data_IF_898516387789
#
_entry.id   IF_898516387789
#
_cell.length_a   1.000
_cell.length_b   1.000
_cell.length_c   1.000
_cell.angle_alpha   90.00
_cell.angle_beta   90.00
_cell.angle_gamma   90.00
#
_symmetry.space_group_name_H-M   'P 1'
#
loop_
_entity.id
_entity.type
_entity.pdbx_description
1 polymer ?
#
# COMPACT_ATOMS: atom_id res chain seq x y z
N UNK A 1 9.22 11.54 2.99
CA UNK A 1 8.99 12.41 4.04
C UNK A 1 11.18 12.60 4.51
N UNK A 2 11.44 14.29 4.62
CA UNK A 2 12.75 14.04 5.21
C UNK A 2 12.81 13.49 6.49
N UNK A 3 13.56 12.87 6.84
CA UNK A 3 13.43 12.47 8.84
C UNK A 3 15.23 13.34 8.93
N UNK A 4 15.68 14.09 8.80
CA UNK A 4 17.10 14.77 9.07
C UNK A 4 16.63 15.75 10.68
N UNK A 5 15.44 15.45 10.92
CA UNK A 5 15.38 15.94 12.73
C UNK A 5 15.38 14.97 13.74
N UNK A 6 15.76 14.88 14.76
CA UNK A 6 14.85 14.15 15.78
C UNK A 6 13.84 14.17 16.61
N UNK A 7 13.12 13.53 16.16
CA UNK A 7 11.48 13.34 16.51
C UNK A 7 11.58 14.05 18.61
N UNK A 8 10.89 15.45 18.08
CA UNK A 8 10.99 15.97 18.94
C UNK A 8 9.75 15.49 20.34
N UNK A 9 9.15 14.98 20.06
CA UNK A 9 7.51 14.44 21.04
C UNK A 9 7.66 13.03 21.33
N UNK A 10 7.59 12.32 22.67
CA UNK A 10 7.83 11.30 22.85
C UNK A 10 6.84 10.03 21.80
N UNK A 11 6.03 10.52 21.35
CA UNK A 11 4.90 9.57 20.54
C UNK A 11 5.51 9.69 18.93
N UNK A 12 5.99 10.46 18.24
CA UNK A 12 7.10 10.14 17.57
C UNK A 12 8.30 9.47 17.39
N UNK A 13 9.21 9.41 18.51
CA UNK A 13 10.07 8.61 18.46
C UNK A 13 9.43 7.27 18.48
N UNK A 14 8.17 7.05 19.75
CA UNK A 14 7.92 5.58 19.78
C UNK A 14 7.52 5.01 18.08
N UNK A 15 6.89 6.24 17.14
CA UNK A 15 6.23 5.78 15.72
C UNK A 15 7.61 5.68 14.71
N UNK A 16 8.64 6.27 15.39
CA UNK A 16 9.51 5.90 14.31
C UNK A 16 10.88 4.94 14.64
N UNK A 17 11.17 3.95 15.82
CA UNK A 17 10.92 2.41 16.42
C UNK A 17 10.26 2.07 16.13
N UNK A 18 9.36 1.75 15.84
CA UNK A 18 8.23 0.68 15.11
C UNK A 18 8.23 1.04 13.66
N UNK A 19 8.47 1.97 13.40
CA UNK A 19 8.76 2.14 11.61
C UNK A 19 10.36 1.49 11.15
N UNK A 20 11.33 1.74 12.13
CA UNK A 20 12.39 1.33 11.82
C UNK A 20 12.52 -0.10 11.73
N UNK A 21 11.88 -1.05 12.40
CA UNK A 21 11.21 -2.70 12.39
C UNK A 21 10.58 -2.66 11.51
N UNK A 22 10.01 -1.96 10.52
CA UNK A 22 8.91 -2.51 9.31
C UNK A 22 9.95 -3.46 8.29
N UNK A 23 9.59 -4.67 8.20
CA UNK A 23 10.37 -5.27 7.07
C UNK A 23 10.80 -6.89 7.79
N UNK A 24 11.72 -7.61 6.86
CA UNK A 24 11.60 -8.99 7.00
C UNK A 24 12.49 -9.80 7.99
N UNK A 25 13.21 -8.29 8.64
CA UNK A 25 14.70 -9.34 9.03
C UNK A 25 14.50 -8.50 10.75
N UNK A 26 14.98 -9.33 11.90
CA UNK A 26 14.84 -8.90 13.24
C UNK A 26 16.49 -7.99 12.89
N UNK A 27 16.24 -6.51 14.06
CA UNK A 27 17.46 -5.98 13.82
C UNK A 27 17.99 -5.85 15.11
N UNK A 28 19.28 -5.62 15.04
CA UNK A 28 20.00 -4.90 16.43
C UNK A 28 19.36 -3.45 16.84
N UNK A 29 19.60 -3.11 18.16
CA UNK A 29 19.71 -1.92 19.01
C UNK A 29 20.15 -1.09 17.90
N UNK A 30 21.62 -1.56 17.35
CA UNK A 30 22.23 -0.75 17.13
C UNK A 30 21.68 -0.46 15.19
N UNK A 31 21.32 -1.02 14.89
CA UNK A 31 20.70 -0.93 13.30
C UNK A 31 19.45 -0.01 13.43
N UNK A 32 18.68 -0.29 14.85
CA UNK A 32 17.24 0.15 15.24
C UNK A 32 17.45 2.07 15.27
N UNK A 33 18.75 1.98 16.51
CA UNK A 33 19.04 3.55 16.52
C UNK A 33 19.59 4.25 15.31
N UNK A 34 20.22 3.71 14.12
CA UNK A 34 20.51 4.24 13.16
C UNK A 34 19.83 4.82 12.44
N UNK A 35 18.16 3.57 12.03
CA UNK A 35 17.22 3.77 11.17
C UNK A 35 16.21 4.94 12.16
N UNK A 36 15.87 4.96 12.90
CA UNK A 36 15.16 6.31 13.55
C UNK A 36 15.74 7.14 14.06
N UNK A 37 16.97 7.61 13.90
CA UNK A 37 18.05 8.56 14.15
C UNK A 37 17.70 9.08 15.62
N UNK A 38 17.72 7.92 16.52
CA UNK A 38 17.52 8.67 17.75
C UNK A 38 18.92 8.03 18.72
N UNK A 39 19.37 8.63 19.55
CA UNK A 39 20.17 8.15 20.71
C UNK A 39 20.21 6.65 20.87
N UNK A 40 21.31 6.02 20.92
CA UNK A 40 21.44 4.46 21.22
C UNK A 40 20.32 4.49 23.16
N UNK A 41 20.49 5.37 23.92
CA UNK A 41 19.90 5.09 24.97
C UNK A 41 18.89 5.22 25.14
N UNK A 42 18.55 6.39 24.44
CA UNK A 42 16.52 6.96 23.74
C UNK A 42 15.95 5.83 23.58
N UNK A 43 16.05 4.82 22.34
CA UNK A 43 16.14 3.87 21.59
C UNK A 43 16.13 2.66 22.73
N UNK A 44 17.23 2.81 23.14
CA UNK A 44 16.98 1.65 23.99
C UNK A 44 15.93 1.56 25.42
N UNK A 45 15.69 2.64 25.74
CA UNK A 45 14.88 2.60 27.40
C UNK A 45 13.41 2.84 26.58
N UNK A 46 13.32 3.33 25.28
CA UNK A 46 11.72 3.08 24.59
C UNK A 46 11.20 1.55 23.81
N UNK A 47 12.33 0.95 23.60
CA UNK A 47 12.49 -0.74 23.22
C UNK A 47 11.99 -1.77 24.51
N UNK A 48 12.24 -0.77 25.39
CA UNK A 48 12.22 -1.98 26.43
C UNK A 48 10.40 -1.76 27.03
N UNK A 49 10.51 -0.51 27.44
CA UNK A 49 9.01 -0.20 27.16
C UNK A 49 8.16 -1.14 26.47
N UNK A 50 8.30 -1.07 24.85
CA UNK A 50 7.53 -1.37 23.84
C UNK A 50 7.65 -3.04 24.14
N UNK A 51 8.49 -3.60 24.46
CA UNK A 51 8.74 -4.86 25.01
C UNK A 51 7.81 -5.61 26.28
N UNK A 52 7.91 -4.44 27.15
CA UNK A 52 7.06 -5.18 28.06
C UNK A 52 5.61 -5.01 28.01
N UNK A 53 5.25 -3.77 27.18
CA UNK A 53 3.17 -4.03 26.67
C UNK A 53 3.52 -5.08 25.30
N UNK A 54 4.02 -5.45 24.81
CA UNK A 54 4.12 -6.49 24.04
C UNK A 54 4.26 -5.91 22.63
N UNK A 55 4.60 -4.86 22.22
CA UNK A 55 4.42 -4.17 20.28
C UNK A 55 5.68 -4.68 19.94
N UNK A 56 6.70 -4.59 20.76
CA UNK A 56 8.09 -5.04 20.23
C UNK A 56 8.29 -6.61 21.10
N UNK A 57 8.71 -7.80 20.18
CA UNK A 57 9.53 -8.68 21.29
C UNK A 57 11.31 -8.69 20.40
N UNK A 58 11.92 -9.26 21.76
CA UNK A 58 12.90 -9.61 21.87
C UNK A 58 13.45 -11.07 21.55
N UNK A 59 14.28 -11.42 20.84
CA UNK A 59 15.09 -12.67 20.44
C UNK A 59 16.48 -12.51 20.74
N UNK A 60 17.11 -12.64 22.03
CA UNK A 60 18.41 -12.38 22.00
C UNK A 60 18.95 -10.74 21.90
N UNK A 61 19.30 -10.56 21.33
CA UNK A 61 20.23 -9.83 20.47
C UNK A 61 19.40 -8.60 19.66
N UNK A 62 18.33 -9.12 19.29
CA UNK A 62 17.55 -8.91 17.80
C UNK A 62 16.23 -8.58 18.59
N UNK A 63 15.24 -7.52 17.78
CA UNK A 63 14.07 -7.34 18.12
C UNK A 63 13.22 -7.17 16.67
N UNK A 64 12.48 -7.56 16.97
CA UNK A 64 10.92 -7.97 15.91
C UNK A 64 9.57 -7.31 16.15
N UNK A 65 8.80 -6.76 15.53
CA UNK A 65 7.50 -6.17 15.73
C UNK A 65 6.71 -7.58 16.78
N UNK A 66 6.01 -7.09 17.54
CA UNK A 66 5.44 -8.57 18.58
C UNK A 66 3.91 -8.29 18.25
N UNK A 67 3.45 -9.60 18.40
CA UNK A 67 2.09 -9.90 17.80
C UNK A 67 0.61 -9.46 18.31
N UNK A 68 1.01 -8.15 19.33
CA UNK A 68 0.24 -7.20 19.80
C UNK A 68 0.10 -6.13 18.70
N UNK A 69 0.86 -6.30 17.96
CA UNK A 69 0.67 -5.01 16.22
C UNK A 69 -0.08 -5.68 15.47
N UNK A 70 -0.06 -7.00 15.21
CA UNK A 70 -1.00 -7.87 14.67
C UNK A 70 -2.55 -7.84 15.25
N UNK A 71 -2.51 -8.09 16.36
CA UNK A 71 -3.51 -7.61 16.89
C UNK A 71 -4.76 -6.48 16.56
N UNK A 72 -3.74 -5.35 16.79
CA UNK A 72 -4.65 -3.89 16.48
C UNK A 72 -5.09 -3.74 15.02
N UNK A 73 -3.95 -4.40 14.13
CA UNK A 73 -4.34 -4.48 12.82
C UNK A 73 -5.04 -4.95 12.17
N UNK A 74 -5.48 -6.03 12.66
CA UNK A 74 -6.73 -7.06 12.54
C UNK A 74 -7.51 -6.40 12.85
N UNK A 75 -8.34 -5.59 13.59
CA UNK A 75 -8.92 -4.84 14.16
C UNK A 75 -9.52 -3.64 12.78
N UNK A 76 -8.73 -3.49 12.33
CA UNK A 76 -8.47 -2.52 11.01
C UNK A 76 -9.18 -3.15 10.24
N UNK A 77 -8.83 -4.43 9.62
CA UNK A 77 -8.97 -5.57 8.35
C UNK A 77 -10.70 -5.75 9.10
N UNK A 78 -10.90 -6.19 10.09
CA UNK A 78 -12.08 -6.89 10.03
C UNK A 78 -13.70 -5.99 9.85
N UNK A 79 -13.09 -4.67 9.91
CA UNK A 79 -14.54 -3.74 9.36
C UNK A 79 -14.44 -3.59 8.30
N UNK A 80 -13.87 -4.59 7.18
CA UNK A 80 -13.78 -4.15 5.92
C UNK A 80 -14.19 -5.59 4.95
N UNK A 81 -15.27 -5.42 5.01
CA UNK A 81 -16.39 -6.84 3.95
C UNK A 81 -15.59 -6.45 2.26
N UNK A 82 -15.23 -5.76 2.00
CA UNK A 82 -14.42 -5.62 0.55
C UNK A 82 -13.26 -5.88 0.34
N UNK A 83 -12.14 -6.09 1.35
CA UNK A 83 -11.19 -7.23 1.46
C UNK A 83 -11.27 -8.65 1.39
N UNK A 84 -12.25 -9.03 1.72
CA UNK A 84 -12.36 -10.84 1.41
C UNK A 84 -12.73 -11.11 0.19
N UNK A 85 -14.24 -10.13 -0.47
CA UNK A 85 -14.52 -10.14 -1.71
C UNK A 85 -13.32 -10.03 -2.65
N UNK A 86 -12.43 -8.76 -2.15
CA UNK A 86 -11.24 -8.59 -3.63
C UNK A 86 -10.55 -10.27 -3.51
N UNK A 87 -10.08 -10.62 -2.05
CA UNK A 87 -9.17 -12.06 -2.06
C UNK A 87 -9.81 -12.82 -2.60
N UNK A 88 -11.11 -13.09 -2.74
CA UNK A 88 -11.62 -13.99 -4.00
C UNK A 88 -11.36 -14.05 -5.18
N UNK A 89 -11.78 -12.27 -5.42
CA UNK A 89 -10.96 -12.31 -7.05
C UNK A 89 -9.82 -12.22 -7.39
N UNK A 90 -9.54 -11.37 -6.68
CA UNK A 90 -7.65 -11.89 -6.70
C UNK A 90 -6.53 -12.95 -6.46
N UNK A 91 -8.21 -13.59 -5.91
CA UNK A 91 -6.93 -15.16 -6.23
C UNK A 91 -7.28 -16.21 -7.33
N UNK A 92 -8.73 -15.62 -7.88
CA UNK A 92 -9.22 -16.03 -9.25
C UNK A 92 -8.43 -15.86 -10.12
N UNK A 93 -7.94 -14.01 -10.50
CA UNK A 93 -7.04 -13.86 -11.25
C UNK A 93 -5.71 -14.43 -11.24
N UNK A 94 -5.13 -13.95 -10.28
CA UNK A 94 -3.73 -14.71 -9.87
C UNK A 94 -3.43 -16.09 -10.76
N UNK A 95 -4.51 -17.24 -10.48
CA UNK A 95 -4.59 -18.32 -10.93
C UNK A 95 -4.73 -18.43 -12.31
N UNK A 96 -5.39 -17.84 -12.87
CA UNK A 96 -5.35 -17.39 -14.02
C UNK A 96 -4.35 -16.48 -15.20
N UNK A 97 -3.99 -16.02 -14.62
CA UNK A 97 -2.68 -14.85 -15.21
C UNK A 97 -1.31 -15.29 -14.77
N UNK A 98 -1.20 -16.11 -13.48
CA UNK A 98 -0.13 -16.29 -12.98
C UNK A 98 1.27 -15.23 -12.55
N UNK A 99 0.05 -13.93 -12.78
CA UNK A 99 0.39 -12.25 -12.37
C UNK A 99 0.14 -11.99 -11.00
N UNK A 100 0.50 -11.31 -10.13
CA UNK A 100 0.44 -10.61 -9.03
C UNK A 100 -0.46 -9.64 -8.74
N UNK A 101 -1.85 -10.22 -8.13
CA UNK A 101 -2.42 -9.44 -7.24
C UNK A 101 -2.27 -8.22 -6.19
N UNK A 102 -2.68 -7.06 -6.07
CA UNK A 102 -3.12 -6.41 -4.98
C UNK A 102 -4.30 -5.66 -5.20
N UNK A 103 -4.40 -5.65 -3.75
CA UNK A 103 -5.78 -4.47 -2.97
C UNK A 103 -4.66 -3.49 -1.92
N UNK A 104 -5.17 -1.95 -2.98
CA UNK A 104 -4.26 -0.79 -2.39
C UNK A 104 -5.50 0.16 -2.09
N UNK A 105 -4.90 0.89 -0.99
CA UNK A 105 -5.85 2.22 -0.44
C UNK A 105 -5.03 3.23 -0.70
N UNK A 106 -5.80 4.44 -0.94
CA UNK A 106 -5.26 5.89 -1.16
C UNK A 106 -5.70 6.37 0.58
N UNK A 107 -4.53 6.86 0.66
CA UNK A 107 -4.20 7.18 2.09
C UNK A 107 -3.50 8.53 2.51
N UNK A 108 -3.50 9.94 2.51
CA UNK A 108 -3.39 11.10 2.30
C UNK A 108 -2.62 10.96 0.57
N UNK A 109 -1.29 11.33 0.35
CA UNK A 109 -0.48 11.37 -0.92
C UNK A 109 0.21 9.83 -1.64
N UNK A 110 0.05 8.98 -0.25
CA UNK A 110 0.29 7.33 -0.41
C UNK A 110 -0.50 6.56 -1.01
N UNK A 111 -0.21 5.68 -1.79
CA UNK A 111 -0.84 3.80 -1.77
C UNK A 111 -0.47 3.36 -0.78
N UNK A 112 -1.34 2.36 -0.26
CA UNK A 112 -0.96 1.61 1.08
C UNK A 112 -1.81 -0.01 0.41
N UNK A 113 -0.26 -1.02 -0.05
CA UNK A 113 -0.82 -2.40 -0.35
C UNK A 113 -1.47 -2.93 0.91
N UNK A 114 -3.12 -3.06 1.14
CA UNK A 114 -3.94 -3.97 1.73
C UNK A 114 -3.51 -5.40 2.01
N UNK A 115 -3.25 -5.95 0.61
CA UNK A 115 -3.44 -7.59 0.42
C UNK A 115 -2.74 -8.10 -1.09
N UNK A 116 -1.97 -8.94 -0.76
CA UNK A 116 -1.23 -9.29 -1.67
C UNK A 116 -1.80 -10.73 -2.91
N UNK A 117 -2.03 -11.13 -3.52
CA UNK A 117 -2.45 -12.58 -4.28
C UNK A 117 -0.64 -13.17 -5.26
N UNK A 118 0.06 -14.56 -4.97
CA UNK A 118 1.18 -14.33 -5.63
C UNK A 118 2.44 -13.98 -5.41
N UNK A 119 3.28 -14.43 -5.71
CA UNK A 119 4.86 -14.25 -5.12
C UNK A 119 5.74 -14.06 -6.48
N UNK A 120 5.49 -13.79 -8.00
CA UNK A 120 6.54 -13.36 -8.63
C UNK A 120 7.67 -12.16 -8.04
N UNK A 121 9.26 -12.80 -8.20
CA UNK A 121 9.90 -13.52 -7.61
C UNK A 121 10.44 -11.68 -6.86
N UNK A 122 10.53 -11.84 -5.76
CA UNK A 122 11.20 -10.51 -4.85
C UNK A 122 10.31 -9.49 -5.40
N UNK A 123 9.30 -9.55 -4.48
CA UNK A 123 8.68 -8.24 -4.33
C UNK A 123 9.75 -7.09 -3.25
N UNK A 124 10.31 -6.31 -3.88
CA UNK A 124 10.89 -5.52 -3.03
C UNK A 124 10.08 -4.88 -2.08
N UNK A 125 10.72 -4.15 -0.90
CA UNK A 125 9.92 -3.94 0.38
C UNK A 125 8.89 -3.11 -0.28
N UNK A 126 8.78 -2.35 -1.01
CA UNK A 126 7.91 -1.48 -1.94
C UNK A 126 7.08 -2.59 -2.37
N UNK A 127 6.46 -3.36 -2.02
CA UNK A 127 5.53 -4.67 -2.78
C UNK A 127 4.70 -5.29 -2.20
N UNK A 128 5.14 -5.19 -0.68
CA UNK A 128 4.68 -6.15 0.53
C UNK A 128 3.28 -5.25 1.08
N UNK A 129 2.44 -6.25 1.67
CA UNK A 129 1.59 -6.05 2.59
C UNK A 129 1.85 -4.76 3.74
N UNK A 130 1.54 -3.72 3.63
CA UNK A 130 1.70 -2.73 4.54
C UNK A 130 2.65 -1.78 4.03
N UNK A 131 3.35 -1.29 2.50
CA UNK A 131 4.16 -1.07 2.18
C UNK A 131 3.01 0.44 1.72
N UNK A 132 4.20 1.62 1.31
CA UNK A 132 3.15 2.55 0.56
C UNK A 132 4.33 3.27 -0.17
N UNK A 133 3.62 3.89 -0.72
CA UNK A 133 4.38 4.40 -2.25
C UNK A 133 3.57 5.98 -3.17
N UNK A 134 4.16 6.85 -3.34
CA UNK A 134 3.43 7.95 -4.07
C UNK A 134 2.44 7.41 -4.79
N UNK A 135 1.32 8.51 -4.77
CA UNK A 135 0.29 8.18 -5.55
C UNK A 135 0.26 8.40 -6.76
N UNK A 136 1.09 9.42 -7.09
CA UNK A 136 1.75 10.28 -8.54
C UNK A 136 2.47 8.78 -9.51
N UNK A 137 3.10 8.15 -8.41
CA UNK A 137 4.13 7.03 -9.05
C UNK A 137 3.46 5.75 -9.60
N UNK A 138 2.32 5.28 -9.07
CA UNK A 138 1.95 3.92 -9.22
C UNK A 138 0.47 4.03 -9.90
N UNK A 139 0.16 3.05 -10.79
CA UNK A 139 -0.88 2.96 -11.64
C UNK A 139 -1.86 2.91 -10.22
N UNK A 140 -2.02 2.33 -9.24
CA UNK A 140 -3.34 2.00 -9.09
C UNK A 140 -3.37 3.56 -8.40
N UNK A 141 -2.42 4.49 -8.11
CA UNK A 141 -2.68 5.82 -7.69
C UNK A 141 -3.28 6.90 -8.70
N UNK A 142 -2.64 6.58 -10.05
CA UNK A 142 -3.46 7.01 -11.32
C UNK A 142 -5.11 6.56 -11.33
N UNK A 143 -5.17 5.44 -11.31
CA UNK A 143 -6.52 5.08 -11.15
C UNK A 143 -7.48 5.53 -9.73
N UNK A 144 -6.87 5.90 -9.51
CA UNK A 144 -7.88 6.70 -7.99
C UNK A 144 -8.02 8.06 -8.21
N UNK A 145 -6.70 8.59 -8.61
CA UNK A 145 -7.12 10.12 -8.96
C UNK A 145 -7.49 10.42 -10.35
N UNK A 146 -7.73 9.45 -11.09
CA UNK A 146 -8.27 9.30 -12.56
C UNK A 146 -10.01 8.96 -12.01
N UNK A 147 -9.88 8.88 -10.95
CA UNK A 147 -11.65 8.70 -10.49
C UNK A 147 -12.10 9.83 -9.44
N UNK A 148 -11.25 10.40 -9.18
CA UNK A 148 -11.61 11.88 -8.30
C UNK A 148 -11.62 12.98 -8.70
N UNK A 149 -12.15 14.09 -8.35
CA UNK A 149 -12.19 15.82 -8.50
C UNK A 149 -10.78 15.86 -8.25
N UNK A 150 -9.86 16.43 -9.36
CA UNK A 150 -8.73 17.41 -9.08
C UNK A 150 -8.38 17.83 -8.06
N UNK A 151 -9.69 18.60 -7.33
CA UNK A 151 -9.78 19.55 -6.75
C UNK A 151 -9.57 19.01 -5.03
N UNK A 152 -10.09 17.45 -5.06
CA UNK A 152 -9.43 16.66 -4.32
C UNK A 152 -8.03 15.83 -3.95
N UNK A 153 -7.48 16.04 -4.57
CA UNK A 153 -5.69 15.25 -5.23
C UNK A 153 -4.88 15.61 -3.58
N UNK A 154 -4.46 14.88 -3.08
CA UNK A 154 -2.95 15.05 -2.12
C UNK A 154 -2.27 16.18 -2.26
N UNK A 155 -1.44 16.23 -2.09
CA UNK A 155 -0.03 16.87 -1.98
C UNK A 155 0.71 15.94 -2.98
N UNK A 156 1.10 15.90 -4.02
CA UNK A 156 1.67 15.18 -4.98
C UNK A 156 3.78 15.97 -5.50
N UNK A 157 4.25 15.35 -4.23
CA UNK A 157 5.49 15.77 -4.20
C UNK A 157 6.61 15.22 -5.69
N UNK A 158 6.61 14.66 -6.51
CA UNK A 158 7.29 14.57 -7.59
C UNK A 158 8.63 13.93 -7.25
N UNK A 159 8.86 13.55 -5.45
CA UNK A 159 10.27 13.61 -4.75
C UNK A 159 11.29 12.71 -5.40
N UNK A 160 10.48 11.77 -6.16
CA UNK A 160 11.65 10.94 -7.00
C UNK A 160 10.91 10.20 -8.33
N UNK A 161 11.79 9.38 -9.14
CA UNK A 161 11.64 9.33 -10.31
C UNK A 161 12.23 7.75 -10.05
N UNK A 162 11.60 6.94 -9.87
CA UNK A 162 12.33 5.40 -10.32
C UNK A 162 13.08 4.95 -11.21
N UNK A 163 12.75 5.53 -12.61
CA UNK A 163 12.73 4.99 -13.71
C UNK A 163 12.87 6.60 -14.49
N UNK A 164 13.14 5.91 -15.59
CA UNK A 164 13.27 6.87 -16.67
C UNK A 164 12.04 7.48 -17.58
N UNK A 165 10.98 6.49 -17.29
CA UNK A 165 9.69 6.53 -17.60
C UNK A 165 8.86 6.69 -16.53
N UNK A 166 9.10 7.14 -15.59
CA UNK A 166 8.11 7.40 -14.52
C UNK A 166 7.96 9.02 -14.55
N UNK A 167 6.12 9.51 -14.27
CA UNK A 167 6.13 10.75 -14.37
C UNK A 167 6.52 11.51 -13.29
N UNK A 168 6.92 12.62 -13.85
CA UNK A 168 7.74 13.95 -12.83
C UNK A 168 7.64 15.25 -12.45
N UNK A 169 5.98 15.48 -13.28
CA UNK A 169 5.71 16.39 -13.43
C UNK A 169 4.10 16.80 -13.09
N UNK A 170 3.48 17.15 -12.52
CA UNK A 170 1.60 17.48 -12.46
C UNK A 170 1.08 17.88 -13.96
N UNK A 171 1.84 18.31 -14.64
CA UNK A 171 1.54 18.39 -15.94
C UNK A 171 1.53 16.99 -16.54
N UNK A 172 2.18 16.09 -16.60
CA UNK A 172 2.67 14.65 -16.72
C UNK A 172 1.93 14.15 -16.87
N UNK A 173 1.27 13.85 -15.54
CA UNK A 173 0.68 13.05 -14.24
C UNK A 173 -0.88 13.59 -14.94
N UNK A 174 -1.51 14.43 -15.08
CA UNK A 174 -2.78 14.95 -15.78
C UNK A 174 -2.97 14.73 -17.24
N UNK A 175 -1.78 14.17 -18.32
CA UNK A 175 -2.14 14.29 -19.53
C UNK A 175 -1.90 12.06 -18.99
N UNK A 176 -1.55 11.69 -18.55
CA UNK A 176 -1.58 10.23 -18.00
C UNK A 176 -3.16 9.87 -18.06
N UNK A 177 -3.33 10.60 -16.70
CA UNK A 177 -4.68 10.69 -15.72
C UNK A 177 -5.84 10.69 -17.36
N UNK A 178 -5.46 11.42 -18.25
CA UNK A 178 -6.54 11.60 -19.34
C UNK A 178 -6.44 10.58 -20.27
N UNK A 179 -5.37 9.88 -20.36
CA UNK A 179 -5.18 8.42 -21.22
C UNK A 179 -6.26 7.29 -20.08
N UNK A 180 -6.00 7.40 -18.51
CA UNK A 180 -6.55 6.44 -17.78
C UNK A 180 -8.30 6.68 -17.97
N UNK A 181 -8.66 7.76 -17.99
CA UNK A 181 -10.07 8.13 -18.13
C UNK A 181 -10.54 7.65 -19.62
N UNK A 182 -9.81 8.03 -20.78
CA UNK A 182 -10.18 7.29 -21.98
C UNK A 182 -9.94 5.70 -22.06
N UNK A 183 -9.20 4.91 -21.62
CA UNK A 183 -9.22 4.08 -20.74
C UNK A 183 -10.47 3.30 -20.25
N UNK A 184 -11.36 4.19 -20.12
CA UNK A 184 -12.36 3.63 -18.71
C UNK A 184 -11.83 3.66 -17.17
N UNK A 185 -10.88 4.49 -17.12
CA UNK A 185 -10.97 4.16 -15.90
C UNK A 185 -9.85 3.25 -14.98
N UNK A 186 -9.03 2.36 -16.24
CA UNK A 186 -8.13 1.81 -16.27
C UNK A 186 -6.32 2.25 -16.59
N UNK A 187 -5.75 2.88 -15.77
CA UNK A 187 -4.09 2.94 -15.63
C UNK A 187 -2.83 1.59 -16.04
N UNK A 188 -2.54 1.88 -16.72
CA UNK A 188 -1.27 1.18 -16.93
C UNK A 188 -0.05 1.87 -16.99
N UNK A 189 0.80 1.06 -16.10
CA UNK A 189 1.86 1.51 -15.94
C UNK A 189 2.83 0.53 -16.60
N UNK A 190 3.80 1.37 -17.53
CA UNK A 190 4.61 0.15 -17.79
C UNK A 190 6.16 1.28 -17.74
N UNK A 191 6.99 0.33 -16.71
CA UNK A 191 7.81 0.42 -16.16
C UNK A 191 8.35 1.49 -15.50
N UNK A 192 7.20 2.07 -14.96
CA UNK A 192 7.65 3.69 -14.87
C UNK A 192 7.19 3.70 -13.01
N UNK A 193 7.10 2.96 -12.08
CA UNK A 193 7.33 2.30 -11.21
C UNK A 193 8.57 1.62 -10.88
N UNK A 194 9.01 0.84 -11.71
CA UNK A 194 10.10 -0.25 -11.55
C UNK A 194 10.45 -0.88 -12.89
N UNK A 195 11.59 -0.78 -12.93
CA UNK A 195 12.00 -1.28 -14.86
C UNK A 195 11.87 -2.79 -15.29
N UNK A 196 11.47 -3.17 -16.23
CA UNK A 196 10.93 -4.49 -16.38
C UNK A 196 9.47 -4.92 -15.64
N UNK A 197 8.93 -3.78 -14.91
CA UNK A 197 7.42 -4.02 -14.17
C UNK A 197 6.27 -3.03 -15.31
N UNK A 198 5.42 -4.12 -15.16
CA UNK A 198 4.11 -3.59 -16.25
C UNK A 198 2.98 -3.77 -14.82
N UNK A 199 2.58 -2.47 -14.18
CA UNK A 199 1.13 -2.77 -13.82
C UNK A 199 0.28 -2.31 -14.25
N UNK A 200 -1.10 -2.73 -14.35
CA UNK A 200 -2.65 -2.31 -14.58
C UNK A 200 -3.34 -2.23 -13.78
N UNK A 201 -3.86 -1.35 -13.45
CA UNK A 201 -4.49 -0.88 -11.83
C UNK A 201 -6.05 -0.31 -12.81
N UNK A 202 -7.24 -0.43 -11.72
CA UNK A 202 -8.25 0.27 -11.77
C UNK A 202 -8.76 0.35 -10.48
N UNK A 203 -10.16 1.38 -10.23
CA UNK A 203 -10.36 2.22 -9.27
C UNK A 203 -11.65 1.28 -9.28
N UNK A 204 -12.01 0.53 -7.53
CA UNK A 204 -13.04 0.06 -7.22
C UNK A 204 -14.50 1.03 -7.34
N UNK A 205 -14.04 2.11 -7.02
CA UNK A 205 -15.18 3.16 -7.00
C UNK A 205 -16.19 3.15 -5.82
N UNK A 206 -15.84 2.22 -4.65
CA UNK A 206 -16.50 1.89 -3.36
C UNK A 206 -16.49 2.68 -2.42
N UNK A 207 -17.59 3.12 -2.34
CA UNK A 207 -17.62 4.31 -0.77
C UNK A 207 -17.37 3.05 0.40
N UNK A 208 -16.45 2.96 0.16
CA UNK A 208 -15.65 1.98 1.65
C UNK A 208 -15.26 3.13 2.58
N UNK A 209 -15.88 2.88 3.89
CA UNK A 209 -16.23 4.01 5.02
C UNK A 209 -14.61 4.51 5.80
N UNK A 210 -13.64 4.15 4.94
CA UNK A 210 -12.60 4.74 4.84
C UNK A 210 -11.90 5.10 4.02
N UNK A 211 -11.96 5.28 2.58
CA UNK A 211 -11.47 5.68 1.16
C UNK A 211 -11.68 4.63 0.54
N UNK A 212 -10.63 5.64 -0.61
CA UNK A 212 -10.57 5.04 -1.58
C UNK A 212 -9.65 3.83 -2.58
N UNK A 213 -10.21 2.69 -3.13
CA UNK A 213 -9.59 1.25 -2.86
C UNK A 213 -9.61 1.35 -4.69
N UNK A 214 -8.10 0.61 -5.02
CA UNK A 214 -7.93 -0.21 -6.74
C UNK A 214 -7.33 -1.57 -5.97
N UNK A 215 -7.69 -1.96 -7.40
CA UNK A 215 -7.41 -3.30 -7.74
C UNK A 215 -6.17 -3.40 -8.61
N UNK A 216 -4.90 -4.31 -8.80
CA UNK A 216 -3.97 -3.82 -9.71
C UNK A 216 -3.25 -5.70 -9.65
N UNK A 217 -3.17 -5.50 -11.15
CA UNK A 217 -2.34 -6.93 -11.65
C UNK A 217 -0.90 -6.45 -12.11
N UNK A 218 0.11 -7.05 -11.67
CA UNK A 218 1.41 -6.76 -12.22
C UNK A 218 2.47 -8.21 -12.36
N UNK A 219 3.65 -7.86 -12.85
CA UNK A 219 4.52 -8.87 -13.45
C UNK A 219 5.64 -7.70 -14.59
N UNK A 220 6.17 -9.30 -14.90
CA UNK A 220 7.23 -8.66 -15.69
C UNK A 220 6.62 -8.05 -17.46
N UNK A 221 7.56 -7.00 -17.48
CA UNK A 221 6.87 -6.44 -18.74
C UNK A 221 7.07 -7.49 -20.12
N UNK A 222 7.59 -8.26 -20.32
CA UNK A 222 7.75 -9.41 -21.10
C UNK A 222 6.84 -10.59 -21.24
N UNK A 223 6.03 -10.53 -20.07
CA UNK A 223 5.09 -11.48 -20.06
C UNK A 223 3.51 -10.78 -19.69
N UNK A 224 3.33 -9.71 -19.94
CA UNK A 224 2.19 -8.72 -19.54
C UNK A 224 1.69 -8.71 -21.23
N UNK A 225 0.52 -9.02 -21.67
CA UNK A 225 -0.32 -8.57 -23.02
C UNK A 225 -1.15 -7.19 -21.91
N UNK A 226 -1.24 -6.07 -22.62
CA UNK A 226 -1.42 -5.09 -21.90
C UNK A 226 -2.90 -5.21 -22.05
N UNK A 227 -3.62 -5.54 -23.22
CA UNK A 227 -4.84 -5.33 -23.84
C UNK A 227 -5.80 -6.33 -22.81
N UNK A 228 -5.16 -7.50 -22.47
CA UNK A 228 -5.84 -8.60 -21.79
C UNK A 228 -5.80 -8.16 -20.85
N UNK A 229 -4.25 -8.01 -19.86
CA UNK A 229 -4.60 -7.74 -18.57
C UNK A 229 -5.79 -6.30 -18.09
N UNK A 230 -6.16 -5.37 -19.26
CA UNK A 230 -6.69 -4.04 -19.34
C UNK A 230 -8.43 -5.14 -18.72
N UNK A 231 -8.10 -6.09 -19.45
CA UNK A 231 -9.65 -6.28 -19.94
C UNK A 231 -10.23 -7.16 -18.13
N UNK A 232 -9.20 -8.19 -17.55
CA UNK A 232 -9.05 -8.75 -16.63
C UNK A 232 -9.23 -7.92 -15.49
N UNK A 233 -8.62 -6.74 -14.88
CA UNK A 233 -8.44 -6.23 -13.89
C UNK A 233 -9.77 -5.29 -14.16
N UNK A 234 -10.39 -4.56 -15.62
CA UNK A 234 -10.94 -3.95 -15.56
C UNK A 234 -13.00 -4.94 -15.29
N UNK A 235 -12.94 -5.83 -15.22
CA UNK A 235 -13.73 -7.05 -14.78
C UNK A 235 -13.62 -7.19 -13.66
N UNK A 236 -12.37 -8.05 -12.97
CA UNK A 236 -12.19 -7.48 -11.85
C UNK A 236 -12.88 -6.73 -10.66
N UNK A 237 -12.35 -5.56 -10.82
CA UNK A 237 -13.04 -3.87 -10.23
C UNK A 237 -14.17 -4.43 -10.21
N UNK A 238 -14.98 -4.43 -11.47
CA UNK A 238 -16.36 -4.37 -11.26
C UNK A 238 -17.11 -5.38 -10.70
N UNK A 239 -16.70 -6.35 -10.72
CA UNK A 239 -16.81 -8.04 -9.76
C UNK A 239 -16.99 -7.48 -8.25
N UNK A 240 -15.68 -6.93 -8.04
CA UNK A 240 -14.92 -6.78 -6.29
C UNK A 240 -16.41 -5.53 -6.12
N UNK A 241 -16.58 -4.61 -7.17
CA UNK A 241 -17.56 -3.29 -6.46
C UNK A 241 -19.23 -4.00 -6.66
N UNK A 242 -19.15 -4.73 -7.52
CA UNK A 242 -20.65 -5.08 -7.26
C UNK A 242 -20.73 -6.34 -6.31
N UNK A 243 -20.39 -6.96 -5.54
CA UNK A 243 -20.26 -7.86 -4.44
C UNK A 243 -20.37 -6.98 -3.60
N UNK A 244 -19.23 -6.04 -3.20
CA UNK A 244 -19.02 -5.42 -2.41
C UNK A 244 -20.98 -4.53 -1.66
N UNK A 245 -21.45 -3.90 -2.96
CA UNK A 245 -22.51 -2.97 -2.69
C UNK A 245 -23.50 -3.88 -2.46
N UNK A 246 -23.39 -5.21 -3.18
CA UNK A 246 -24.62 -6.07 -2.48
C UNK A 246 -24.49 -7.12 -0.96
N UNK A 247 -23.53 -6.61 -0.46
CA UNK A 247 -23.18 -7.15 0.75
C UNK A 247 -23.75 -6.19 2.36
N UNK A 248 -24.51 -7.03 2.81
CA UNK A 248 -25.26 -6.24 4.12
C UNK A 248 -24.07 -5.90 4.80
N UNK A 249 -23.90 -4.22 5.04
CA UNK A 249 -23.20 -3.53 5.89
C UNK A 249 -23.39 -3.61 7.17
N UNK A 250 -21.98 -4.72 7.77
CA UNK A 250 -22.30 -5.36 9.35
C UNK A 250 -22.24 -3.68 10.00
N UNK A 251 -23.45 -3.94 10.37
CA UNK A 251 -23.58 -2.50 11.20
C UNK A 251 -22.51 -2.10 13.11
N UNK A 252 -22.32 -1.06 12.96
CA UNK A 252 -21.75 -0.42 13.89
C UNK A 252 -22.09 -0.81 14.99
N UNK A 253 -21.74 -1.51 15.56
CA UNK A 253 -22.65 -1.35 17.25
C UNK A 253 -21.57 -0.32 18.24
N UNK A 254 -22.22 0.72 18.53
CA UNK A 254 -21.60 1.88 19.40
C UNK A 254 -20.90 1.37 20.25
N UNK A 255 -19.94 1.39 20.78
CA UNK A 255 -19.20 1.74 22.04
C UNK A 255 -19.74 2.06 22.53
N UNK A 256 -20.12 1.60 24.28
CA UNK A 256 -20.59 2.13 25.10
C UNK A 256 -19.11 2.77 25.37
N UNK A 257 -19.56 3.65 26.36
CA UNK A 257 -17.96 4.87 26.56
C UNK A 257 -18.79 4.49 28.71
#
# INVERSE_FOLDING_TARGET
MQFEQTPHAMIDRVASLLEALVGQRPMTLADIARRSHLPRSSAHRILQRLVELGWVERHGFEYVLGIRMFEFGSQVMRQRSVNDIAMTVMTGLHRRTGLTAHLSLLSGGEVLHLDRVGAWPNPGRQWAVGARQPVELTAAGHALLAAMDPRQWPDLPFACAPTCYSVRTRRQLERELDKVRDRSGVAVDSQGCELGVTVVAAALDVDVDRGRVAVSLCGPTRMIDTDAVVNQVRRAAFDIRRLAVGAPRTSRRPVRA
#
